data_IF_799459201230
#
_entry.id   IF_799459201230
#
_cell.length_a   1.000
_cell.length_b   1.000
_cell.length_c   1.000
_cell.angle_alpha   90.00
_cell.angle_beta   90.00
_cell.angle_gamma   90.00
#
_symmetry.space_group_name_H-M   'P 1'
#
loop_
_entity.id
_entity.type
_entity.pdbx_description
1 polymer ?
#
# COMPACT_ATOMS: atom_id res chain seq x y z
N UNK A 1 9.01 7.19 2.34
CA UNK A 1 8.81 5.91 1.45
C UNK A 1 8.62 6.86 -0.12
N UNK A 2 9.21 6.51 -1.12
CA UNK A 2 9.08 7.27 -2.46
C UNK A 2 8.18 5.87 -3.53
N UNK A 3 8.04 6.48 -4.99
CA UNK A 3 6.53 5.73 -5.70
C UNK A 3 7.62 3.67 -5.94
N UNK A 4 8.72 4.46 -6.02
CA UNK A 4 9.71 2.94 -5.92
C UNK A 4 10.09 1.62 -5.02
N UNK A 5 9.45 1.98 -4.10
CA UNK A 5 9.51 1.31 -2.70
C UNK A 5 8.16 0.47 -2.45
N UNK A 6 8.63 -0.94 -2.08
CA UNK A 6 7.58 -2.00 -1.87
C UNK A 6 6.47 -1.04 -0.56
N UNK A 7 5.65 -0.95 -1.14
CA UNK A 7 4.08 -1.07 -0.09
C UNK A 7 3.41 -2.39 0.37
N UNK A 8 3.46 -3.04 -0.15
CA UNK A 8 3.53 -4.57 -0.30
C UNK A 8 4.82 -5.69 -0.41
N UNK A 9 5.34 -5.65 1.07
CA UNK A 9 6.68 -6.55 1.29
C UNK A 9 6.45 -7.96 0.94
N UNK A 10 5.33 -8.52 1.22
CA UNK A 10 4.47 -9.51 0.69
C UNK A 10 4.85 -10.37 -0.38
N UNK A 11 4.54 -9.54 -1.46
CA UNK A 11 4.04 -9.82 -3.11
C UNK A 11 5.39 -8.41 -3.87
N UNK A 12 6.30 -8.13 -3.31
CA UNK A 12 7.23 -6.97 -3.95
C UNK A 12 6.50 -5.89 -4.79
N UNK A 13 5.17 -5.53 -4.34
CA UNK A 13 4.45 -4.49 -4.97
C UNK A 13 4.59 -2.68 -4.69
N UNK A 14 5.50 -2.34 -5.55
CA UNK A 14 5.62 -0.66 -5.25
C UNK A 14 4.57 0.05 -5.24
N UNK A 15 4.62 1.74 -4.29
CA UNK A 15 3.71 2.10 -4.47
C UNK A 15 3.30 2.92 -5.23
N UNK A 16 3.96 3.03 -6.82
CA UNK A 16 4.26 3.11 -7.98
C UNK A 16 2.92 2.24 -8.55
N UNK A 17 2.64 0.33 -8.45
CA UNK A 17 2.28 -0.08 -8.81
C UNK A 17 0.20 -0.05 -8.23
N UNK A 18 0.85 0.38 -7.18
CA UNK A 18 -0.82 0.43 -6.33
C UNK A 18 -1.31 1.58 -6.84
N UNK A 19 -0.66 2.78 -7.20
CA UNK A 19 -1.45 4.09 -7.65
C UNK A 19 -1.60 3.79 -9.17
N UNK A 20 -0.87 3.16 -10.07
CA UNK A 20 -1.30 3.31 -11.44
C UNK A 20 -2.39 2.01 -12.04
N UNK A 21 -2.30 1.03 -10.62
CA UNK A 21 -3.61 -0.06 -10.58
C UNK A 21 -4.83 1.13 -10.25
N UNK A 22 -4.79 1.82 -9.62
CA UNK A 22 -5.96 2.31 -8.98
C UNK A 22 -6.41 3.12 -10.20
N UNK A 23 -5.45 4.22 -10.33
CA UNK A 23 -6.13 5.00 -11.70
C UNK A 23 -6.53 4.01 -12.65
N UNK A 24 -6.17 3.01 -13.17
CA UNK A 24 -6.87 2.30 -14.07
C UNK A 24 -7.58 1.50 -14.01
N UNK A 25 -7.86 1.10 -13.46
CA UNK A 25 -8.91 -0.19 -12.68
C UNK A 25 -10.23 0.45 -11.94
N UNK A 26 -9.89 1.79 -11.47
CA UNK A 26 -10.93 2.58 -10.88
C UNK A 26 -11.61 1.33 -9.63
N UNK A 27 -10.64 1.08 -9.24
CA UNK A 27 -11.39 0.16 -7.78
C UNK A 27 -12.34 0.51 -6.99
N UNK A 28 -13.52 0.43 -6.52
CA UNK A 28 -14.34 1.35 -5.74
C UNK A 28 -14.36 0.52 -3.91
N UNK A 29 -13.74 -0.53 -3.71
CA UNK A 29 -13.34 -1.15 -2.36
C UNK A 29 -12.12 -1.24 -2.35
N UNK A 30 -11.34 -1.45 -1.47
CA UNK A 30 -9.96 -1.61 -1.13
C UNK A 30 -9.54 -3.31 -1.42
N UNK A 31 -10.74 -4.05 -0.70
CA UNK A 31 -10.81 -5.34 -0.89
C UNK A 31 -10.19 -5.94 -2.27
N UNK A 32 -10.72 -4.92 -3.39
CA UNK A 32 -10.30 -5.02 -4.94
C UNK A 32 -8.62 -4.71 -5.24
N UNK A 33 -8.18 -4.34 -4.64
CA UNK A 33 -6.47 -3.96 -4.19
C UNK A 33 -6.02 -5.21 -4.22
N UNK A 34 -6.74 -6.16 -3.99
CA UNK A 34 -5.82 -7.68 -3.86
C UNK A 34 -5.78 -8.33 -5.43
N UNK A 35 -6.52 -8.04 -6.37
CA UNK A 35 -6.09 -8.10 -7.44
C UNK A 35 -5.04 -7.28 -8.21
N UNK A 36 -4.34 -6.45 -7.32
CA UNK A 36 -3.22 -5.74 -7.72
C UNK A 36 -2.07 -6.86 -7.22
N UNK A 37 -1.96 -8.04 -8.01
CA UNK A 37 -0.71 -8.41 -7.92
C UNK A 37 -0.54 -9.36 -6.27
N UNK A 38 -1.88 -9.63 -5.78
CA UNK A 38 -1.70 -9.91 -4.71
C UNK A 38 -1.91 -9.39 -3.36
N UNK A 39 -1.96 -7.79 -3.29
CA UNK A 39 -1.23 -7.06 -2.67
C UNK A 39 -2.69 -6.84 -1.10
N UNK A 40 -2.15 -7.03 -0.11
CA UNK A 40 -2.46 -7.00 0.85
C UNK A 40 -3.60 -8.35 1.36
N UNK A 41 -3.53 -9.37 0.96
CA UNK A 41 -3.19 -11.20 0.59
C UNK A 41 -2.42 -11.74 1.62
N UNK A 42 -1.48 -11.50 2.25
CA UNK A 42 -0.55 -11.66 2.70
C UNK A 42 -0.75 -12.05 4.25
N UNK A 43 0.39 -11.38 5.21
CA UNK A 43 0.24 -10.94 6.24
C UNK A 43 -0.78 -9.54 6.69
N UNK A 44 -1.06 -8.76 5.67
CA UNK A 44 -2.47 -7.33 5.90
C UNK A 44 -1.90 -6.34 6.23
N UNK A 45 -0.25 -6.42 6.83
CA UNK A 45 0.40 -5.12 7.03
C UNK A 45 -0.05 -3.98 6.40
N UNK A 46 0.26 -4.09 5.04
CA UNK A 46 0.10 -3.24 4.04
C UNK A 46 -1.81 -2.12 3.65
N UNK A 47 -2.64 -3.25 4.32
CA UNK A 47 -4.20 -3.01 4.18
C UNK A 47 -4.33 -1.33 4.47
N UNK A 48 -4.04 -0.97 5.76
CA UNK A 48 -4.49 0.25 5.86
C UNK A 48 -3.67 1.24 4.74
N UNK A 49 -2.92 1.20 4.52
CA UNK A 49 -1.61 2.03 2.98
C UNK A 49 -2.39 1.96 1.93
N UNK A 50 -2.99 0.68 1.96
CA UNK A 50 -3.76 0.52 0.62
C UNK A 50 -4.71 1.31 0.40
N UNK A 51 -5.76 1.23 1.81
CA UNK A 51 -7.33 2.07 1.62
C UNK A 51 -6.89 3.46 2.04
N UNK A 52 -6.30 4.18 2.11
CA UNK A 52 -5.61 5.70 2.48
C UNK A 52 -5.16 5.55 0.75
N UNK A 53 -4.11 5.07 0.37
CA UNK A 53 -4.18 5.30 -1.42
C UNK A 53 -5.08 5.48 -1.92
N UNK A 54 -6.18 4.68 -1.60
CA UNK A 54 -7.38 4.30 -2.64
C UNK A 54 -8.05 5.56 -2.25
N UNK A 55 -8.68 5.78 -0.73
CA UNK A 55 -9.77 7.22 -0.66
C UNK A 55 -8.91 8.49 -0.87
N UNK A 56 -6.92 8.73 -0.99
CA UNK A 56 -7.09 9.76 -1.89
C UNK A 56 -6.90 10.22 -2.96
N UNK A 57 -6.64 8.68 -3.61
CA UNK A 57 -6.76 9.31 -5.26
C UNK A 57 -8.30 9.60 -5.52
N UNK A 58 -9.33 9.12 -5.08
CA UNK A 58 -10.82 9.03 -4.76
C UNK A 58 -11.38 10.31 -4.50
N UNK A 59 -10.41 11.01 -3.57
CA UNK A 59 -10.53 12.14 -3.38
C UNK A 59 -9.98 13.70 -4.06
N UNK A 60 -8.91 13.12 -5.10
CA UNK A 60 -8.52 14.02 -5.87
C UNK A 60 -7.20 14.42 -5.37
N UNK A 61 -6.75 14.13 -3.97
CA UNK A 61 -5.84 14.10 -3.27
C UNK A 61 -4.78 13.68 -3.22
N UNK A 62 -4.22 12.91 -4.09
CA UNK A 62 -2.93 11.92 -4.29
C UNK A 62 -1.50 13.02 -4.50
N UNK A 63 -0.97 13.25 -3.40
CA UNK A 63 0.38 13.82 -3.82
C UNK A 63 1.36 12.64 -3.47
N UNK A 64 2.38 12.53 -4.39
CA UNK A 64 3.55 12.05 -3.90
C UNK A 64 4.44 12.21 -2.67
N UNK A 65 4.32 13.65 -2.15
CA UNK A 65 4.95 13.69 -1.30
C UNK A 65 4.72 14.12 -0.28
N UNK A 66 3.09 13.89 0.29
CA UNK A 66 2.35 14.18 1.18
C UNK A 66 1.31 12.78 2.01
N UNK A 67 1.94 11.78 1.79
CA UNK A 67 2.23 10.52 2.50
C UNK A 67 3.04 10.46 3.67
N UNK A 68 2.82 11.05 4.75
CA UNK A 68 3.92 10.14 5.87
C UNK A 68 3.84 9.00 6.34
N UNK A 69 4.35 8.16 5.33
CA UNK A 69 4.40 7.15 4.91
C UNK A 69 6.25 6.77 5.88
N UNK A 70 6.76 6.28 6.29
CA UNK A 70 7.88 5.82 7.55
C UNK A 70 8.78 5.11 5.97
N UNK A 71 10.12 5.62 6.40
CA UNK A 71 10.84 5.15 5.55
C UNK A 71 11.22 3.98 5.15
N UNK A 72 11.52 3.03 3.86
CA UNK A 72 11.38 1.65 4.03
C UNK A 72 12.18 0.94 4.56
N UNK A 73 13.00 0.86 5.35
CA UNK A 73 13.40 0.53 6.74
C UNK A 73 12.86 0.36 7.84
N UNK A 74 12.53 1.64 8.16
CA UNK A 74 11.35 1.36 9.16
C UNK A 74 9.81 0.97 8.87
N UNK A 75 9.42 1.35 7.42
CA UNK A 75 8.44 0.57 7.22
C UNK A 75 8.64 -1.04 7.25
N UNK A 76 9.71 -1.54 7.18
CA UNK A 76 9.96 -3.44 7.11
C UNK A 76 10.66 -3.85 8.66
N UNK A 77 10.63 -2.59 9.28
CA UNK A 77 10.71 -2.80 10.77
C UNK A 77 9.70 -2.79 11.51
N UNK A 78 8.42 -2.02 11.15
CA UNK A 78 6.96 -1.87 11.61
C UNK A 78 6.17 -3.60 11.66
N UNK A 79 6.33 -3.92 10.30
CA UNK A 79 5.67 -4.65 9.91
C UNK A 79 6.39 -6.15 10.53
N UNK A 80 7.55 -6.11 10.92
CA UNK A 80 8.23 -6.90 11.44
C UNK A 80 7.73 -7.46 12.69
N UNK A 81 7.31 -6.01 13.86
CA UNK A 81 6.62 -5.80 14.54
C UNK A 81 5.27 -6.41 14.83
N UNK A 82 4.69 -5.66 13.77
CA UNK A 82 3.05 -6.11 13.73
C UNK A 82 3.04 -7.73 13.31
N UNK A 83 3.95 -8.57 12.88
CA UNK A 83 3.93 -9.76 12.19
C UNK A 83 4.03 -10.45 13.80
N UNK A 84 5.05 -9.71 14.71
CA UNK A 84 4.77 -10.61 15.79
C UNK A 84 4.34 -10.28 16.82
N UNK A 85 3.01 -9.19 16.77
CA UNK A 85 2.02 -9.53 17.41
C UNK A 85 0.52 -10.20 16.87
N UNK A 86 0.75 -11.09 16.05
CA UNK A 86 -0.35 -11.92 15.19
C UNK A 86 -0.81 -11.69 14.51
N UNK A 87 -0.91 -10.04 14.04
CA UNK A 87 -1.67 -9.07 12.79
C UNK A 87 -3.21 -8.79 12.94
#
# INVERSE_FOLDING_TARGET
MNDDDELCLCFHVTRRKVIQYIRVRQPRRPSELSQCYGAGTGCGWCRPFLKRLLDQEQAGSLSHDEENLPTPEEYARQRSAYRQQGG
#
